data_IF_465440248006
#
_entry.id   IF_465440248006
#
_cell.length_a   1.000
_cell.length_b   1.000
_cell.length_c   1.000
_cell.angle_alpha   90.00
_cell.angle_beta   90.00
_cell.angle_gamma   90.00
#
_symmetry.space_group_name_H-M   'P 1'
#
loop_
_entity.id
_entity.type
_entity.pdbx_description
1 polymer ?
#
# COMPACT_ATOMS: atom_id res chain seq x y z
N UNK A 1 17.58 15.70 37.69
CA UNK A 1 17.31 14.30 37.13
C UNK A 1 18.35 14.39 35.83
N UNK A 2 19.78 13.78 36.74
CA UNK A 2 20.47 12.89 35.86
C UNK A 2 20.30 12.45 34.51
N UNK A 3 20.45 12.17 33.47
CA UNK A 3 20.47 10.94 32.42
C UNK A 3 21.41 9.58 33.19
N UNK A 4 20.22 9.02 33.38
CA UNK A 4 20.83 7.01 34.37
C UNK A 4 21.13 6.03 32.95
N UNK A 5 22.75 6.10 32.40
CA UNK A 5 22.81 5.18 30.38
C UNK A 5 22.58 3.81 31.51
N UNK A 6 22.83 3.54 32.79
CA UNK A 6 22.95 1.99 32.87
C UNK A 6 21.14 1.47 32.87
N UNK A 7 20.48 2.06 32.52
CA UNK A 7 18.96 1.88 32.76
C UNK A 7 18.85 1.29 31.15
N UNK A 8 20.14 1.23 30.50
CA UNK A 8 19.77 0.51 28.86
C UNK A 8 19.86 -1.30 28.96
N UNK A 9 20.81 -1.20 29.50
CA UNK A 9 21.64 -2.50 29.28
C UNK A 9 20.21 -3.33 29.75
N UNK A 10 19.62 -3.72 31.10
CA UNK A 10 18.47 -4.52 31.04
C UNK A 10 16.66 -3.79 30.25
N UNK A 11 17.17 -3.31 29.44
CA UNK A 11 15.76 -2.97 28.89
C UNK A 11 16.63 -3.29 27.02
N UNK A 12 17.56 -3.97 27.15
CA UNK A 12 18.33 -4.67 26.00
C UNK A 12 17.29 -5.80 25.30
N UNK A 13 16.52 -6.41 25.89
CA UNK A 13 15.81 -7.57 25.81
C UNK A 13 14.36 -7.07 25.15
N UNK A 14 13.76 -6.28 25.71
CA UNK A 14 12.50 -5.40 25.69
C UNK A 14 12.10 -4.72 24.36
N UNK A 15 13.29 -4.32 24.21
CA UNK A 15 13.87 -3.41 23.12
C UNK A 15 13.80 -4.05 21.73
N UNK A 16 14.80 -5.28 21.71
CA UNK A 16 15.08 -5.66 20.41
C UNK A 16 13.49 -7.23 20.19
N UNK A 17 12.44 -6.93 21.59
CA UNK A 17 11.52 -7.76 21.21
C UNK A 17 10.05 -6.61 20.49
N UNK A 18 10.31 -5.47 20.86
CA UNK A 18 9.96 -4.57 20.01
C UNK A 18 10.87 -3.96 18.45
N UNK A 19 11.50 -4.24 18.43
CA UNK A 19 12.11 -4.38 16.94
C UNK A 19 11.73 -4.93 16.29
N UNK A 20 11.21 -6.06 16.13
CA UNK A 20 11.31 -7.35 15.77
C UNK A 20 9.50 -7.62 15.79
N UNK A 21 8.47 -7.05 16.70
CA UNK A 21 7.85 -6.50 16.29
C UNK A 21 7.11 -5.21 15.18
N UNK A 22 7.98 -4.21 15.40
CA UNK A 22 7.97 -3.27 14.02
C UNK A 22 8.31 -4.32 12.75
N UNK A 23 9.71 -5.00 12.73
CA UNK A 23 9.92 -5.75 11.33
C UNK A 23 9.09 -6.23 10.97
N UNK A 24 8.09 -7.03 11.85
CA UNK A 24 7.17 -7.94 10.98
C UNK A 24 5.42 -7.50 11.24
N UNK A 25 4.99 -6.01 11.45
CA UNK A 25 4.16 -5.21 10.65
C UNK A 25 4.98 -4.37 9.92
N UNK A 26 5.97 -4.00 9.79
CA UNK A 26 6.61 -3.34 8.41
C UNK A 26 6.51 -4.92 7.19
N UNK A 27 7.37 -5.64 7.49
CA UNK A 27 6.80 -6.71 6.36
C UNK A 27 5.72 -7.17 5.66
N UNK A 28 4.46 -7.44 6.75
CA UNK A 28 3.06 -7.85 6.62
C UNK A 28 2.40 -6.61 5.50
N UNK A 29 2.42 -5.18 6.31
CA UNK A 29 1.82 -4.56 5.85
C UNK A 29 2.49 -4.46 4.40
N UNK A 30 4.20 -3.87 4.57
CA UNK A 30 4.16 -3.42 3.28
C UNK A 30 4.13 -4.32 2.33
N UNK A 31 3.83 -5.95 2.37
CA UNK A 31 3.82 -6.92 1.09
C UNK A 31 2.36 -6.53 0.86
N UNK A 32 1.46 -6.99 1.78
CA UNK A 32 -0.19 -6.53 1.26
C UNK A 32 -0.37 -5.17 0.54
N UNK A 33 0.20 -4.03 0.92
CA UNK A 33 0.39 -2.93 0.27
C UNK A 33 0.60 -2.90 -0.88
N UNK A 34 1.38 -3.41 -1.03
CA UNK A 34 2.58 -3.89 -2.33
C UNK A 34 1.41 -4.40 -2.98
N UNK A 35 0.44 -5.77 -2.92
CA UNK A 35 -0.54 -6.16 -3.76
C UNK A 35 -1.69 -5.15 -3.80
N UNK A 36 -2.14 -4.05 -2.55
CA UNK A 36 -3.24 -3.29 -2.83
C UNK A 36 -3.34 -2.25 -3.78
N UNK A 37 -1.31 -1.66 -3.72
CA UNK A 37 -0.78 -0.50 -4.05
C UNK A 37 -0.91 -0.95 -6.00
N UNK A 38 -0.10 -2.30 -6.43
CA UNK A 38 -0.33 -2.58 -7.99
C UNK A 38 -1.44 -2.94 -8.42
N UNK A 39 -2.66 -3.44 -7.89
CA UNK A 39 -3.96 -3.58 -7.97
C UNK A 39 -4.60 -1.91 -8.24
N UNK A 40 -4.25 -1.09 -7.52
CA UNK A 40 -5.11 -0.13 -7.31
C UNK A 40 -5.02 0.62 -8.65
N UNK A 41 -2.85 1.28 -8.35
CA UNK A 41 -2.12 1.66 -9.53
C UNK A 41 -2.95 1.36 -11.03
N UNK A 42 -2.99 -0.08 -11.41
CA UNK A 42 -3.16 -0.61 -12.67
C UNK A 42 -4.68 0.02 -12.83
N UNK A 43 -5.75 -0.43 -11.96
CA UNK A 43 -7.07 0.21 -12.45
C UNK A 43 -7.03 1.55 -12.61
N UNK A 44 -6.31 2.43 -11.95
CA UNK A 44 -6.24 3.98 -12.47
C UNK A 44 -5.37 3.96 -13.62
N UNK A 45 -4.67 2.80 -14.10
CA UNK A 45 -4.12 3.48 -15.39
C UNK A 45 -4.75 2.49 -16.61
N UNK A 46 -5.43 1.31 -16.93
CA UNK A 46 -5.94 0.20 -17.38
C UNK A 46 -7.19 0.10 -16.69
N UNK A 47 -7.99 0.21 -16.11
CA UNK A 47 -9.36 -0.21 -15.89
C UNK A 47 -10.14 0.84 -16.35
N UNK A 48 -11.05 0.29 -16.28
CA UNK A 48 -12.38 1.13 -16.87
C UNK A 48 -13.11 2.22 -16.08
N UNK A 49 -14.20 2.96 -16.80
CA UNK A 49 -14.55 4.18 -16.10
C UNK A 49 -14.91 3.72 -14.78
N UNK A 50 -15.66 2.76 -13.79
CA UNK A 50 -15.49 2.29 -13.18
C UNK A 50 -14.97 1.67 -11.66
N UNK A 51 -13.95 0.93 -12.61
CA UNK A 51 -12.45 0.57 -11.85
C UNK A 51 -11.52 1.66 -11.05
N UNK A 52 -11.59 2.51 -12.35
CA UNK A 52 -11.04 3.85 -12.31
C UNK A 52 -10.99 4.59 -11.55
N UNK A 53 -12.90 4.76 -11.32
CA UNK A 53 -13.22 5.74 -10.23
C UNK A 53 -13.28 5.32 -8.69
N UNK A 54 -13.53 3.87 -8.18
CA UNK A 54 -13.12 3.11 -6.98
C UNK A 54 -11.37 3.30 -6.85
N UNK A 55 -10.62 3.26 -7.34
CA UNK A 55 -9.42 3.48 -7.24
C UNK A 55 -9.04 4.79 -6.92
N UNK A 56 -9.68 5.50 -7.35
CA UNK A 56 -9.46 7.29 -7.49
C UNK A 56 -10.05 7.50 -5.60
N UNK A 57 -10.80 7.21 -5.51
CA UNK A 57 -11.87 7.26 -3.67
C UNK A 57 -10.91 6.66 -2.95
N UNK A 58 -10.63 5.25 -3.09
CA UNK A 58 -9.82 4.66 -1.84
C UNK A 58 -8.47 5.73 -2.21
N UNK A 59 -8.09 6.01 -3.17
CA UNK A 59 -6.65 6.94 -3.18
C UNK A 59 -6.84 7.63 -2.58
N UNK A 60 -7.75 8.84 -2.77
CA UNK A 60 -7.75 10.22 -2.21
C UNK A 60 -7.98 9.82 -0.93
N UNK A 61 -8.96 9.03 -0.39
CA UNK A 61 -9.48 9.06 0.78
C UNK A 61 -8.26 8.39 2.27
N UNK A 62 -7.55 7.63 1.53
CA UNK A 62 -6.46 7.10 2.34
C UNK A 62 -5.29 8.53 2.46
N UNK A 63 -5.13 8.86 1.34
CA UNK A 63 -3.98 10.08 1.25
C UNK A 63 -4.09 10.72 1.95
N UNK A 64 -5.53 11.32 1.75
CA UNK A 64 -6.13 12.32 2.87
C UNK A 64 -6.64 12.26 4.08
N UNK A 65 -6.45 11.35 4.55
CA UNK A 65 -6.72 11.08 6.08
C UNK A 65 -5.55 11.04 7.14
N UNK A 66 -5.02 11.37 8.45
CA UNK A 66 -3.56 10.96 9.15
C UNK A 66 -3.90 9.22 9.51
N UNK A 67 -3.10 8.97 9.30
CA UNK A 67 -2.59 7.16 10.11
C UNK A 67 -3.13 6.88 11.03
N UNK A 68 -2.51 8.13 11.88
CA UNK A 68 -3.03 7.66 13.19
C UNK A 68 -4.72 7.49 13.26
N UNK A 69 -5.87 8.28 12.66
CA UNK A 69 -6.56 8.03 12.31
C UNK A 69 -7.49 7.16 11.95
N UNK A 70 -6.81 6.36 10.82
CA UNK A 70 -7.13 4.87 10.18
C UNK A 70 -6.59 4.11 11.32
N UNK A 71 -5.43 4.08 11.63
CA UNK A 71 -5.81 2.88 12.97
C UNK A 71 -6.62 2.82 13.92
N UNK A 72 -6.63 4.02 14.45
CA UNK A 72 -7.28 4.72 15.87
C UNK A 72 -9.18 3.89 15.23
N UNK A 73 -9.66 4.33 14.38
CA UNK A 73 -10.51 3.72 13.35
C UNK A 73 -10.90 2.25 13.08
N UNK A 74 -9.48 1.84 12.54
CA UNK A 74 -9.79 -0.14 12.66
C UNK A 74 -9.93 -0.64 13.95
N UNK A 75 -9.22 0.05 14.97
CA UNK A 75 -8.93 -0.43 16.59
C UNK A 75 -10.31 -0.34 17.57
N UNK A 76 -10.50 0.91 17.18
CA UNK A 76 -11.70 1.23 18.25
C UNK A 76 -13.04 1.41 17.33
N UNK A 77 -13.10 1.88 16.44
CA UNK A 77 -14.31 2.26 15.73
C UNK A 77 -14.91 1.50 15.11
N UNK A 78 -14.69 -0.04 14.20
CA UNK A 78 -14.75 -1.14 13.62
C UNK A 78 -15.47 -1.71 14.36
N UNK A 79 -14.74 -2.40 15.18
CA UNK A 79 -15.64 -3.34 16.91
C UNK A 79 -16.57 -3.28 17.30
N UNK A 80 -17.08 -1.10 17.10
CA UNK A 80 -18.34 -1.06 18.08
C UNK A 80 -19.47 -0.88 16.51
N UNK A 81 -18.94 -1.13 15.48
CA UNK A 81 -19.93 -1.25 14.33
C UNK A 81 -20.32 -2.48 13.97
N UNK A 82 -19.63 -3.45 14.66
CA UNK A 82 -19.50 -4.93 14.23
C UNK A 82 -19.27 -5.80 15.49
N UNK A 83 -20.50 -6.02 16.15
CA UNK A 83 -20.59 -6.35 17.85
C UNK A 83 -19.51 -7.91 17.81
N UNK A 84 -19.58 -8.89 16.95
CA UNK A 84 -18.76 -10.23 16.78
C UNK A 84 -16.97 -9.87 16.54
N UNK A 85 -16.76 -8.56 15.95
CA UNK A 85 -15.51 -8.39 15.60
C UNK A 85 -14.67 -7.97 16.40
N UNK A 86 -13.72 -9.02 16.70
CA UNK A 86 -12.56 -8.26 17.68
C UNK A 86 -11.61 -8.62 17.08
N UNK A 87 -10.72 -7.15 17.00
CA UNK A 87 -9.22 -6.85 16.30
C UNK A 87 -8.39 -6.95 17.36
N UNK A 88 -7.45 -7.68 17.24
CA UNK A 88 -6.58 -7.75 18.37
C UNK A 88 -4.98 -6.31 17.39
N UNK A 89 -4.53 -5.51 18.27
CA UNK A 89 -3.39 -4.36 18.26
C UNK A 89 -2.86 -5.07 17.00
N UNK A 90 -2.20 -6.14 17.16
CA UNK A 90 -0.86 -6.67 15.96
C UNK A 90 -1.80 -6.88 14.18
N UNK A 91 -2.85 -7.21 14.09
CA UNK A 91 -3.39 -7.12 12.95
C UNK A 91 -3.96 -5.61 12.65
N UNK A 92 -4.24 -4.38 13.90
CA UNK A 92 -5.18 -3.47 13.22
C UNK A 92 -3.68 -2.48 12.46
N UNK A 93 -2.66 -2.69 13.76
CA UNK A 93 -1.42 -2.36 12.95
C UNK A 93 -1.18 -2.32 11.48
N UNK A 94 -1.04 -3.86 11.20
CA UNK A 94 -0.57 -4.32 10.13
C UNK A 94 -1.79 -4.02 9.07
N UNK A 95 -2.81 -4.29 9.34
CA UNK A 95 -3.90 -3.32 8.25
C UNK A 95 -3.69 -2.13 7.83
N UNK A 96 -3.73 -1.26 9.09
CA UNK A 96 -3.15 0.38 8.21
C UNK A 96 -2.43 0.32 7.81
N UNK A 97 -1.19 -0.23 8.08
CA UNK A 97 0.05 -0.15 7.28
C UNK A 97 0.03 -0.59 5.66
N UNK A 98 -1.00 -1.56 5.47
CA UNK A 98 -1.18 -2.11 4.29
C UNK A 98 -2.40 -1.34 3.71
N UNK A 99 -3.25 -1.04 3.98
CA UNK A 99 -4.34 -0.04 3.96
C UNK A 99 -3.79 1.27 2.74
N UNK A 100 -2.74 1.60 3.80
CA UNK A 100 -1.93 3.29 3.71
C UNK A 100 -0.97 3.15 2.57
N UNK A 101 -0.06 2.36 3.02
CA UNK A 101 0.97 2.47 2.02
C UNK A 101 0.50 1.81 0.84
N UNK A 102 -0.67 0.67 0.26
CA UNK A 102 -1.24 0.76 -0.77
C UNK A 102 -1.81 1.70 -1.55
N UNK A 103 -2.50 2.95 -0.63
CA UNK A 103 -2.72 4.13 -1.54
C UNK A 103 -1.49 4.75 -1.95
N UNK A 104 -0.30 4.78 -1.44
CA UNK A 104 0.75 5.63 -2.11
C UNK A 104 1.37 4.77 -3.17
N UNK A 105 1.61 3.43 -2.43
CA UNK A 105 2.33 2.80 -4.14
C UNK A 105 1.27 2.79 -5.32
N UNK A 106 0.09 2.82 -5.05
CA UNK A 106 -1.16 2.89 -5.92
C UNK A 106 -0.61 4.39 -6.94
N UNK A 107 -0.10 5.45 -6.47
CA UNK A 107 0.46 7.19 -7.42
C UNK A 107 1.47 6.33 -7.27
N UNK A 108 2.64 5.76 -6.65
CA UNK A 108 3.62 5.66 -7.00
C UNK A 108 3.32 4.33 -8.99
N UNK A 109 2.93 3.36 -8.65
CA UNK A 109 2.76 1.93 -10.24
C UNK A 109 2.20 3.29 -10.93
N UNK A 110 0.88 4.26 -10.77
CA UNK A 110 0.65 5.20 -12.23
C UNK A 110 1.74 5.72 -12.51
N UNK A 111 2.56 7.03 -11.34
CA UNK A 111 3.40 7.40 -11.74
C UNK A 111 4.70 6.37 -13.05
N UNK A 112 4.95 5.60 -12.70
CA UNK A 112 5.58 4.29 -13.36
C UNK A 112 4.73 3.71 -14.71
N UNK A 113 3.90 3.90 -14.70
CA UNK A 113 3.24 3.27 -15.88
C UNK A 113 3.25 4.69 -16.72
N UNK A 114 2.93 6.45 -16.56
CA UNK A 114 2.85 6.75 -17.11
C UNK A 114 3.92 7.84 -17.73
N UNK A 115 5.34 7.55 -16.56
CA UNK A 115 6.65 7.94 -17.19
C UNK A 115 7.41 7.14 -18.58
N UNK A 116 6.30 5.95 -19.05
CA UNK A 116 6.24 5.36 -20.19
C UNK A 116 6.43 6.25 -21.23
N UNK A 117 7.19 6.40 -22.03
CA UNK A 117 7.03 7.11 -23.44
C UNK A 117 5.80 6.76 -23.97
N UNK A 118 4.95 7.47 -24.98
CA UNK A 118 3.84 7.07 -25.47
C UNK A 118 4.29 6.01 -26.71
N UNK A 119 5.26 6.39 -27.42
CA UNK A 119 5.65 5.82 -28.74
C UNK A 119 5.59 3.68 -28.27
N UNK A 120 5.91 3.66 -27.48
CA UNK A 120 6.08 1.91 -26.83
C UNK A 120 4.42 1.26 -27.09
N UNK A 121 3.80 2.39 -26.97
CA UNK A 121 2.04 2.05 -27.25
C UNK A 121 1.90 1.92 -28.46
N UNK A 122 2.45 3.31 -29.39
CA UNK A 122 2.15 3.22 -30.79
C UNK A 122 3.12 1.96 -31.30
N UNK A 123 4.46 2.25 -31.08
CA UNK A 123 4.86 0.49 -31.82
C UNK A 123 4.15 -0.79 -32.00
N UNK A 124 3.65 -1.01 -30.27
CA UNK A 124 3.28 -2.04 -30.22
C UNK A 124 1.92 -2.16 -30.94
N UNK A 125 1.31 -1.23 -31.44
CA UNK A 125 0.01 -1.06 -32.27
C UNK A 125 0.16 -1.56 -33.71
N UNK A 126 1.66 -0.75 -33.77
CA UNK A 126 1.94 -0.86 -35.44
C UNK A 126 2.55 -2.34 -35.58
N UNK A 127 2.91 -3.03 -34.63
CA UNK A 127 3.43 -4.85 -34.72
C UNK A 127 2.31 -5.09 -35.12
N UNK A 128 1.16 -4.77 -34.68
CA UNK A 128 -0.67 -5.54 -34.95
C UNK A 128 -0.48 -6.63 -33.65
N UNK A 129 0.31 -5.80 -32.51
CA UNK A 129 -0.36 -6.04 -30.99
C UNK A 129 -1.89 -5.76 -31.00
N UNK A 130 -2.57 -5.79 -30.17
CA UNK A 130 -3.68 -5.07 -29.32
C UNK A 130 -3.42 -4.25 -28.66
N UNK A 131 -4.13 -3.77 -27.74
CA UNK A 131 -4.18 -3.05 -26.51
C UNK A 131 -3.59 -3.60 -25.33
N UNK A 132 -4.18 -4.94 -25.07
CA UNK A 132 -4.22 -5.81 -23.65
C UNK A 132 -3.08 -6.13 -24.13
N UNK A 133 -2.32 -6.74 -25.21
CA UNK A 133 -1.16 -7.67 -25.67
C UNK A 133 -0.06 -6.16 -25.39
N UNK A 134 -0.27 -4.95 -25.91
CA UNK A 134 0.57 -4.21 -25.80
C UNK A 134 0.97 -3.89 -24.16
N UNK A 135 -0.15 -3.76 -23.15
CA UNK A 135 -0.10 -3.55 -22.11
C UNK A 135 0.92 -4.40 -21.43
N UNK A 136 0.04 -5.82 -21.49
CA UNK A 136 0.89 -6.80 -21.03
C UNK A 136 2.40 -7.18 -21.37
N UNK A 137 2.39 -7.11 -22.48
CA UNK A 137 4.27 -7.38 -22.95
C UNK A 137 5.15 -6.23 -23.34
N UNK A 138 4.55 -5.12 -22.83
CA UNK A 138 5.30 -4.08 -23.26
C UNK A 138 5.56 -3.46 -22.08
N UNK A 139 4.49 -2.50 -21.73
CA UNK A 139 4.18 -1.46 -20.79
C UNK A 139 4.51 -2.04 -19.33
N UNK A 140 3.93 -3.30 -18.93
CA UNK A 140 3.55 -3.83 -17.87
C UNK A 140 5.24 -4.18 -17.36
N UNK A 141 6.05 -5.17 -17.93
CA UNK A 141 7.09 -4.96 -17.47
C UNK A 141 7.94 -3.96 -17.20
N UNK A 142 7.98 -3.24 -18.15
CA UNK A 142 8.76 -1.78 -17.86
C UNK A 142 8.26 -0.72 -16.58
N UNK A 143 7.23 -1.01 -16.28
CA UNK A 143 6.81 -0.42 -15.27
C UNK A 143 6.92 -1.05 -13.67
N UNK A 144 7.48 -2.36 -14.27
CA UNK A 144 7.50 -2.90 -12.92
C UNK A 144 8.85 -2.62 -12.30
N UNK A 145 10.18 -2.21 -13.43
CA UNK A 145 11.33 -2.22 -13.59
C UNK A 145 11.71 -1.09 -12.38
#
# INVERSE_FOLDING_TARGET
MQFDWSAIWPAIPILLEGAKMTLWISVLGLAGGLIIGLVAGFARCFGGWIANHIALVFIEIIRGTPIVVQVMFIYFALPIAFSDLRIDPFSAAVVTIMINSGAYIAEITRGAVLSIHKGFREAGLALGLSRRETIRHVILPLALR
#
